data_IF_932387552390
#
_entry.id   IF_932387552390
#
_cell.length_a   1.000
_cell.length_b   1.000
_cell.length_c   1.000
_cell.angle_alpha   90.00
_cell.angle_beta   90.00
_cell.angle_gamma   90.00
#
_symmetry.space_group_name_H-M   'P 1'
#
loop_
_entity.id
_entity.type
_entity.pdbx_description
1 polymer ?
#
# COMPACT_ATOMS: atom_id res chain seq x y z
N UNK A 1 14.53 15.51 2.69
CA UNK A 1 14.14 14.39 2.19
C UNK A 1 15.80 13.53 1.59
N UNK A 2 15.76 12.12 1.72
CA UNK A 2 16.71 11.35 1.29
C UNK A 2 16.34 11.84 -0.26
N UNK A 3 17.81 10.71 -1.41
CA UNK A 3 17.11 10.81 -2.00
C UNK A 3 16.24 10.09 -3.08
N UNK A 4 15.94 8.89 -1.97
CA UNK A 4 14.79 8.15 -2.03
C UNK A 4 13.80 8.01 -1.43
N UNK A 5 13.75 9.36 -0.70
CA UNK A 5 12.72 10.17 0.55
C UNK A 5 11.65 10.04 -0.17
N UNK A 6 10.66 9.90 1.36
CA UNK A 6 9.00 10.14 -0.11
C UNK A 6 8.23 11.06 1.27
N UNK A 7 7.38 11.77 0.70
CA UNK A 7 6.58 12.67 1.99
C UNK A 7 5.42 12.13 1.59
N UNK A 8 4.59 11.88 2.73
CA UNK A 8 2.80 11.18 2.82
C UNK A 8 2.02 12.63 3.04
N UNK A 9 0.95 13.23 2.46
CA UNK A 9 0.42 13.94 3.55
C UNK A 9 -0.70 13.77 3.51
N UNK A 10 -1.74 13.74 4.62
CA UNK A 10 -3.04 13.81 5.18
C UNK A 10 -3.60 14.70 4.86
N UNK A 11 -4.79 14.93 4.06
CA UNK A 11 -6.02 15.78 3.50
C UNK A 11 -6.95 15.38 3.39
N UNK A 12 -8.40 16.11 3.82
CA UNK A 12 -9.37 16.19 3.28
C UNK A 12 -10.11 16.75 2.10
N UNK A 13 -11.35 16.54 2.04
CA UNK A 13 -11.85 17.76 0.42
C UNK A 13 -12.21 19.10 0.37
N UNK A 14 -11.33 19.69 2.05
CA UNK A 14 -11.44 21.44 2.17
C UNK A 14 -10.36 21.94 1.77
N UNK A 15 -9.31 21.15 1.44
CA UNK A 15 -7.86 21.81 1.31
C UNK A 15 -7.20 20.78 -0.29
N UNK A 16 -7.61 19.36 -0.62
CA UNK A 16 -6.66 18.64 -1.21
C UNK A 16 -6.23 19.50 -2.58
N UNK A 17 -7.08 20.17 -2.99
CA UNK A 17 -6.77 20.55 -4.58
C UNK A 17 -5.77 21.84 -4.51
N UNK A 18 -5.80 22.28 -3.54
CA UNK A 18 -5.19 23.75 -3.36
C UNK A 18 -3.90 22.99 -2.68
N UNK A 19 -3.81 22.19 -1.96
CA UNK A 19 -2.13 21.30 -1.35
C UNK A 19 -1.66 20.30 -2.22
N UNK A 20 -2.44 19.46 -3.39
CA UNK A 20 -2.43 19.33 -4.96
C UNK A 20 -1.12 20.30 -5.04
N UNK A 21 -1.78 21.38 -5.57
CA UNK A 21 -1.21 22.59 -6.51
C UNK A 21 0.69 23.26 -6.08
N UNK A 22 0.43 22.63 -4.10
CA UNK A 22 1.40 23.50 -3.89
C UNK A 22 2.49 22.08 -3.73
N UNK A 23 1.96 21.12 -3.66
CA UNK A 23 3.17 19.69 -3.59
C UNK A 23 3.46 19.61 -4.98
N UNK A 24 2.94 20.36 -6.03
CA UNK A 24 3.40 20.48 -7.12
C UNK A 24 4.26 21.00 -7.58
N UNK A 25 4.18 22.80 -7.06
CA UNK A 25 5.11 23.58 -6.37
C UNK A 25 6.27 23.47 -6.29
N UNK A 26 6.23 22.67 -4.86
CA UNK A 26 7.58 22.59 -4.00
C UNK A 26 8.10 21.10 -4.32
N UNK A 27 7.83 20.24 -4.89
CA UNK A 27 8.53 18.94 -5.32
C UNK A 27 8.25 18.47 -6.99
N UNK A 28 7.92 19.74 -7.43
CA UNK A 28 7.64 19.16 -9.08
C UNK A 28 6.58 18.09 -9.67
N UNK A 29 5.99 18.68 -10.80
CA UNK A 29 4.49 17.49 -11.10
C UNK A 29 5.65 15.98 -11.36
N UNK A 30 6.85 15.61 -11.94
CA UNK A 30 7.70 14.69 -12.18
C UNK A 30 7.37 13.79 -10.94
N UNK A 31 7.70 14.49 -9.97
CA UNK A 31 7.74 13.57 -8.22
C UNK A 31 6.73 13.17 -7.53
N UNK A 32 5.35 13.33 -8.20
CA UNK A 32 4.27 12.91 -8.01
C UNK A 32 4.24 11.18 -7.56
N UNK A 33 3.68 10.38 -6.58
CA UNK A 33 4.21 9.00 -6.43
C UNK A 33 2.49 8.42 -6.76
N UNK A 34 1.39 8.66 -6.16
CA UNK A 34 -0.08 8.54 -6.08
C UNK A 34 -0.49 9.65 -5.15
N UNK A 35 -1.94 9.27 -5.53
CA UNK A 35 -2.70 9.57 -4.08
C UNK A 35 -3.74 8.41 -3.69
N UNK A 36 -3.59 8.18 -2.76
CA UNK A 36 -4.33 7.25 -1.75
C UNK A 36 -5.25 7.59 -0.90
N UNK A 37 -6.39 6.92 -1.02
CA UNK A 37 -8.03 7.39 -0.18
C UNK A 37 -8.01 6.08 0.66
N UNK A 38 -8.11 7.21 1.81
CA UNK A 38 -8.16 6.29 2.99
C UNK A 38 -9.38 6.58 3.77
N UNK A 39 -10.33 4.87 3.36
CA UNK A 39 -11.66 5.19 4.21
C UNK A 39 -11.58 5.10 6.09
N UNK A 40 -11.81 6.72 6.27
CA UNK A 40 -11.64 7.27 7.53
C UNK A 40 -12.91 6.39 8.23
N UNK A 41 -14.22 6.41 7.40
CA UNK A 41 -15.32 5.89 8.23
C UNK A 41 -15.89 4.83 7.51
N UNK A 42 -16.97 3.97 8.08
CA UNK A 42 -17.48 2.61 7.93
C UNK A 42 -19.17 2.93 7.68
N UNK A 43 -19.78 4.11 8.25
CA UNK A 43 -20.89 4.53 8.82
C UNK A 43 -21.17 5.34 7.44
N UNK A 44 -22.26 5.46 6.64
CA UNK A 44 -22.70 6.52 6.07
C UNK A 44 -23.70 7.74 6.77
N UNK A 45 -23.12 8.96 6.28
CA UNK A 45 -23.69 9.94 6.78
C UNK A 45 -25.28 10.21 6.34
N UNK A 46 -26.15 10.63 7.02
CA UNK A 46 -27.66 10.90 6.40
C UNK A 46 -27.81 12.23 6.39
N UNK A 47 -27.37 12.86 6.82
CA UNK A 47 -27.42 14.98 6.58
C UNK A 47 -26.83 15.48 5.72
N UNK A 48 -25.56 14.61 4.96
CA UNK A 48 -25.18 15.32 3.79
C UNK A 48 -25.47 15.15 2.69
N UNK A 49 -25.56 15.89 1.91
CA UNK A 49 -26.36 15.22 0.35
C UNK A 49 -25.44 14.49 -0.98
N UNK A 50 -23.85 14.51 0.57
CA UNK A 50 -23.02 13.29 -0.41
C UNK A 50 -22.34 12.58 0.81
N UNK A 51 -22.71 11.96 1.42
CA UNK A 51 -21.58 11.31 2.86
C UNK A 51 -20.22 11.06 2.40
N UNK A 52 -19.31 12.16 3.56
CA UNK A 52 -17.66 12.11 3.37
C UNK A 52 -17.76 10.71 4.20
N UNK A 53 -16.50 9.96 3.38
CA UNK A 53 -16.35 8.53 3.87
C UNK A 53 -14.82 8.11 4.00
N UNK A 54 -13.72 9.25 3.44
CA UNK A 54 -12.71 8.85 2.87
C UNK A 54 -11.80 10.59 3.00
N UNK A 55 -10.78 10.11 3.56
CA UNK A 55 -9.38 11.38 3.18
C UNK A 55 -8.56 10.95 2.39
N UNK A 56 -7.56 11.91 1.67
CA UNK A 56 -6.34 11.84 0.83
C UNK A 56 -5.14 11.16 1.61
N UNK A 57 -4.62 10.47 1.47
CA UNK A 57 -2.87 11.19 1.19
C UNK A 57 -2.09 11.18 -0.05
N UNK A 58 -1.87 12.46 -0.16
CA UNK A 58 -1.47 12.56 -1.11
C UNK A 58 0.44 12.42 -0.49
N UNK A 59 1.23 11.89 -1.94
CA UNK A 59 2.51 10.88 -1.98
C UNK A 59 3.66 11.35 -3.00
N UNK A 60 4.48 12.18 -2.88
CA UNK A 60 5.37 12.72 -3.31
C UNK A 60 6.66 12.03 -3.18
N UNK A 61 7.78 12.07 -3.95
CA UNK A 61 8.97 11.44 -3.37
C UNK A 61 10.52 12.49 -4.19
N UNK A 62 11.25 11.97 -3.79
CA UNK A 62 12.66 13.28 -4.49
C UNK A 62 12.31 12.67 -5.83
N UNK A 63 12.77 11.68 -5.99
CA UNK A 63 12.73 10.27 -7.28
C UNK A 63 11.81 9.31 -6.78
N UNK A 64 10.64 9.54 -7.79
CA UNK A 64 10.04 8.36 -7.87
C UNK A 64 10.57 6.96 -8.14
N UNK A 65 11.31 6.78 -8.77
CA UNK A 65 12.13 5.92 -9.37
C UNK A 65 13.18 5.10 -8.30
N UNK A 66 13.95 6.17 -7.20
CA UNK A 66 14.44 5.22 -6.20
C UNK A 66 13.35 4.78 -5.05
N UNK A 67 12.49 5.61 -5.13
CA UNK A 67 11.97 5.28 -3.90
C UNK A 67 11.32 4.06 -4.42
N UNK A 68 10.56 3.69 -5.80
CA UNK A 68 10.26 2.42 -5.83
C UNK A 68 11.12 1.39 -5.83
N UNK A 69 12.32 1.74 -6.33
CA UNK A 69 13.39 0.51 -5.92
C UNK A 69 13.83 -0.03 -4.39
N UNK A 70 13.51 1.29 -3.29
CA UNK A 70 13.81 1.16 -2.25
C UNK A 70 12.30 0.99 -1.40
N UNK A 71 11.58 1.08 -1.77
CA UNK A 71 9.92 0.62 -0.82
C UNK A 71 9.75 -0.59 -0.83
N UNK A 72 9.24 -0.69 0.79
CA UNK A 72 9.06 -2.57 0.94
C UNK A 72 8.10 -2.54 0.46
N UNK A 73 7.90 -4.20 -0.02
CA UNK A 73 6.41 -4.49 -0.04
C UNK A 73 5.54 -5.00 0.94
N UNK A 74 4.25 -5.04 0.84
CA UNK A 74 2.85 -5.57 2.13
C UNK A 74 3.19 -6.96 2.15
N UNK A 75 3.14 -7.22 3.72
CA UNK A 75 2.97 -8.91 3.48
C UNK A 75 1.77 -9.01 2.83
N UNK A 76 1.43 -10.59 2.30
CA UNK A 76 0.64 -11.04 1.76
C UNK A 76 -0.71 -11.48 3.27
N UNK A 77 -1.79 -11.00 2.56
CA UNK A 77 -2.65 -11.16 3.89
C UNK A 77 -3.48 -12.48 3.53
N UNK A 78 -3.76 -13.15 4.32
CA UNK A 78 -4.73 -14.25 4.60
C UNK A 78 -5.38 -14.39 3.10
N UNK A 79 -6.12 -13.15 2.88
CA UNK A 79 -7.04 -13.32 1.61
C UNK A 79 -5.90 -13.65 0.31
N UNK A 80 -4.98 -12.91 -0.09
CA UNK A 80 -4.49 -13.36 -0.95
C UNK A 80 -3.52 -14.76 -0.75
N UNK A 81 -3.35 -15.18 0.26
CA UNK A 81 -2.67 -16.52 0.68
C UNK A 81 -3.81 -17.66 0.23
N UNK A 82 -4.67 -17.32 0.30
CA UNK A 82 -5.90 -18.35 0.00
C UNK A 82 -6.31 -18.33 -1.62
N UNK A 83 -5.54 -17.61 -2.34
CA UNK A 83 -5.39 -17.74 -3.99
C UNK A 83 -4.31 -19.13 -4.37
N UNK A 84 -3.82 -19.38 -3.18
CA UNK A 84 -2.67 -20.37 -3.89
C UNK A 84 -3.01 -21.63 -2.73
N UNK A 85 -2.81 -22.58 -4.23
CA UNK A 85 -3.07 -24.20 -3.42
C UNK A 85 -2.47 -25.09 -3.98
N UNK A 86 -2.27 -26.28 -3.85
CA UNK A 86 -1.17 -27.32 -4.10
C UNK A 86 -2.18 -27.90 -4.60
N UNK A 87 -2.59 -28.38 -5.45
CA UNK A 87 -3.78 -29.51 -6.35
C UNK A 87 -3.38 -30.62 -7.00
N UNK A 88 -1.88 -30.42 -7.40
CA UNK A 88 -1.25 -31.53 -7.74
C UNK A 88 -0.11 -31.68 -7.24
N UNK A 89 0.22 -31.02 -5.69
CA UNK A 89 1.34 -32.11 -4.55
C UNK A 89 2.54 -31.65 -5.21
N UNK A 90 2.55 -30.69 -6.18
CA UNK A 90 3.88 -29.79 -6.35
C UNK A 90 4.70 -30.02 -5.25
N UNK A 91 5.99 -30.43 -5.37
CA UNK A 91 7.14 -30.41 -4.36
C UNK A 91 7.46 -28.96 -3.96
N UNK A 92 7.30 -27.80 -4.61
CA UNK A 92 8.06 -26.45 -4.86
C UNK A 92 7.06 -25.26 -4.09
N UNK A 93 5.32 -26.48 -3.55
CA UNK A 93 4.24 -25.51 -2.56
C UNK A 93 3.21 -25.20 -3.50
N UNK A 94 2.67 -24.05 -2.27
CA UNK A 94 1.35 -23.85 -3.16
C UNK A 94 1.58 -22.72 -4.31
N UNK A 95 0.78 -22.93 -5.33
CA UNK A 95 0.90 -22.12 -6.43
C UNK A 95 -0.49 -21.35 -7.06
N UNK A 96 -0.17 -20.49 -8.03
CA UNK A 96 -1.93 -19.75 -8.18
C UNK A 96 -1.26 -19.71 -9.69
N UNK A 97 -2.64 -20.20 -10.59
CA UNK A 97 -2.19 -19.68 -12.36
C UNK A 97 -2.64 -18.46 -12.56
N UNK A 98 -1.77 -17.60 -13.23
CA UNK A 98 -1.64 -16.28 -13.64
C UNK A 98 -1.84 -16.61 -15.34
N UNK A 99 -2.75 -15.14 -15.77
CA UNK A 99 -2.95 -15.16 -17.45
C UNK A 99 -1.76 -15.24 -17.98
N UNK A 100 -1.09 -15.74 -19.01
CA UNK A 100 -0.91 -15.71 -20.15
C UNK A 100 -0.62 -14.42 -21.27
N UNK A 101 -2.07 -14.07 -21.07
CA UNK A 101 -1.92 -13.02 -22.19
C UNK A 101 -1.82 -11.98 -21.76
N UNK A 102 -2.13 -10.90 -22.71
CA UNK A 102 -1.94 -9.11 -22.92
C UNK A 102 -2.95 -8.48 -23.64
N UNK A 103 -3.56 -7.45 -23.31
CA UNK A 103 -4.02 -7.03 -24.07
C UNK A 103 -3.56 -6.24 -25.31
N UNK A 104 -4.16 -6.41 -26.64
CA UNK A 104 -3.57 -5.06 -28.07
C UNK A 104 -2.79 -6.63 -28.67
N UNK A 105 -1.67 -6.49 -29.94
CA UNK A 105 -1.35 -7.03 -31.01
C UNK A 105 0.33 -6.21 -30.82
N UNK A 106 0.76 -8.01 -30.52
CA UNK A 106 2.76 -7.56 -30.58
C UNK A 106 2.81 -8.96 -31.90
N UNK A 107 3.43 -8.98 -32.67
CA UNK A 107 4.18 -9.51 -33.77
C UNK A 107 5.10 -10.81 -33.12
N UNK A 108 5.76 -10.96 -32.16
CA UNK A 108 6.68 -11.59 -31.78
C UNK A 108 6.15 -12.65 -30.84
N UNK A 109 5.38 -12.40 -30.28
CA UNK A 109 3.97 -12.92 -28.75
C UNK A 109 2.67 -13.46 -30.12
N UNK A 110 2.73 -13.77 -30.84
CA UNK A 110 1.53 -14.66 -31.52
C UNK A 110 1.59 -15.98 -32.42
N UNK A 111 2.78 -16.24 -31.15
CA UNK A 111 2.90 -17.92 -32.25
C UNK A 111 2.05 -18.99 -31.33
N UNK A 112 1.99 -20.32 -32.08
CA UNK A 112 1.54 -21.04 -31.85
C UNK A 112 2.08 -22.21 -30.97
N UNK A 113 0.82 -22.17 -29.36
CA UNK A 113 1.59 -23.57 -28.45
C UNK A 113 0.57 -24.60 -28.35
N UNK A 114 1.44 -25.86 -28.43
CA UNK A 114 1.00 -27.13 -28.44
C UNK A 114 0.91 -27.87 -26.90
N UNK A 115 -0.63 -28.24 -26.43
CA UNK A 115 -0.91 -28.16 -25.46
C UNK A 115 -0.57 -29.95 -25.36
N UNK A 116 -0.27 -30.29 -23.93
CA UNK A 116 0.01 -32.07 -23.68
C UNK A 116 -0.78 -32.82 -24.80
N UNK A 117 -1.88 -32.80 -24.78
CA UNK A 117 -3.30 -33.24 -25.25
C UNK A 117 -3.30 -33.56 -26.82
N UNK A 118 -2.11 -32.21 -27.45
CA UNK A 118 -2.11 -31.91 -29.31
C UNK A 118 -2.58 -31.01 -29.32
N UNK A 119 -3.69 -30.31 -28.66
CA UNK A 119 -4.49 -29.32 -28.93
C UNK A 119 -3.42 -28.32 -28.99
N UNK A 120 -3.92 -27.03 -30.17
CA UNK A 120 -3.37 -26.15 -30.85
C UNK A 120 -4.15 -24.72 -29.90
N UNK A 121 -3.23 -24.01 -29.25
CA UNK A 121 -3.45 -22.50 -29.06
C UNK A 121 -3.11 -21.46 -29.92
N UNK A 122 -3.90 -20.61 -30.07
CA UNK A 122 -3.21 -19.12 -30.49
C UNK A 122 -3.93 -17.97 -29.69
N UNK A 123 -3.60 -17.06 -29.43
CA UNK A 123 -3.51 -16.16 -28.60
C UNK A 123 -5.28 -15.60 -28.79
N UNK A 124 -6.01 -15.83 -28.21
CA UNK A 124 -7.18 -14.92 -28.54
C UNK A 124 -7.24 -13.53 -28.98
N UNK A 125 -8.88 -13.26 -30.05
CA UNK A 125 -8.68 -12.15 -30.22
C UNK A 125 -8.23 -10.91 -29.53
N UNK A 126 -8.12 -10.12 -30.34
CA UNK A 126 -7.45 -8.71 -29.61
C UNK A 126 -6.32 -8.71 -28.57
N UNK A 127 -5.86 -10.03 -28.49
CA UNK A 127 -4.58 -10.67 -27.17
C UNK A 127 -3.43 -10.60 -27.68
N UNK A 128 -2.09 -11.28 -27.52
CA UNK A 128 -1.32 -11.65 -27.51
C UNK A 128 -0.48 -12.38 -26.92
N UNK A 129 0.44 -13.33 -26.14
CA UNK A 129 1.26 -13.93 -25.16
C UNK A 129 2.01 -12.98 -24.48
N UNK A 130 2.09 -13.39 -23.30
CA UNK A 130 2.46 -11.87 -22.50
C UNK A 130 3.93 -12.17 -22.71
N UNK A 131 4.52 -12.92 -23.46
CA UNK A 131 6.12 -13.34 -23.49
C UNK A 131 6.70 -14.18 -24.99
N UNK A 132 7.96 -13.65 -25.28
CA UNK A 132 8.15 -14.14 -27.13
C UNK A 132 8.71 -15.74 -26.30
N UNK A 133 8.43 -16.92 -27.72
CA UNK A 133 8.34 -17.77 -27.71
C UNK A 133 9.28 -18.80 -26.71
N UNK A 134 10.74 -17.98 -27.09
CA UNK A 134 12.00 -18.73 -26.05
C UNK A 134 11.55 -18.50 -24.84
N UNK A 135 11.28 -17.42 -24.15
CA UNK A 135 10.53 -17.38 -22.87
C UNK A 135 9.74 -18.80 -21.78
N UNK A 136 8.46 -18.61 -22.85
CA UNK A 136 7.61 -19.11 -22.86
C UNK A 136 8.26 -21.08 -23.11
N UNK A 137 8.97 -21.17 -24.02
CA UNK A 137 10.14 -22.67 -23.65
C UNK A 137 10.28 -23.14 -22.29
N UNK A 138 11.19 -21.92 -22.00
CA UNK A 138 11.84 -22.23 -20.40
C UNK A 138 10.76 -22.41 -19.74
N UNK A 139 9.72 -21.79 -19.17
CA UNK A 139 8.20 -22.12 -18.36
C UNK A 139 8.03 -23.44 -18.81
N UNK A 140 8.02 -23.77 -20.42
CA UNK A 140 7.32 -25.23 -20.40
C UNK A 140 8.26 -26.15 -19.78
N UNK A 141 9.64 -26.13 -20.01
CA UNK A 141 10.88 -27.02 -19.57
C UNK A 141 11.08 -27.53 -18.07
N UNK A 142 10.41 -25.93 -17.63
CA UNK A 142 10.20 -25.73 -16.21
C UNK A 142 9.03 -26.49 -15.25
N UNK A 143 8.68 -26.89 -15.96
CA UNK A 143 6.99 -27.52 -15.95
C UNK A 143 6.34 -26.69 -15.05
N UNK A 144 6.34 -24.84 -15.23
CA UNK A 144 5.32 -24.25 -14.95
C UNK A 144 3.81 -23.88 -16.05
N UNK A 145 4.01 -24.37 -17.03
CA UNK A 145 2.63 -24.26 -17.85
C UNK A 145 1.22 -25.22 -17.02
N UNK A 146 0.19 -24.17 -16.69
CA UNK A 146 -1.11 -24.85 -16.41
C UNK A 146 -1.82 -24.89 -17.53
N UNK A 147 -2.02 -26.48 -17.70
CA UNK A 147 -3.33 -26.57 -18.91
C UNK A 147 -4.88 -26.53 -18.40
N UNK A 148 -5.43 -26.35 -17.48
CA UNK A 148 -6.30 -26.54 -16.63
C UNK A 148 -6.28 -27.79 -15.81
N UNK A 149 -7.39 -28.07 -15.48
CA UNK A 149 -7.62 -29.38 -14.27
C UNK A 149 -8.07 -30.89 -15.97
N UNK A 150 -8.10 -30.31 -16.90
CA UNK A 150 -8.29 -31.27 -18.06
C UNK A 150 -7.27 -31.42 -18.70
N UNK A 151 -6.20 -30.72 -18.77
CA UNK A 151 -4.57 -30.29 -19.38
C UNK A 151 -5.12 -29.89 -21.16
N UNK A 152 -6.01 -29.30 -20.92
CA UNK A 152 -6.50 -28.64 -22.66
C UNK A 152 -6.94 -27.21 -22.73
N UNK A 153 -6.54 -26.57 -20.99
CA UNK A 153 -7.28 -25.39 -21.10
C UNK A 153 -6.30 -24.54 -22.25
N UNK A 154 -6.60 -23.22 -21.92
CA UNK A 154 -5.09 -22.26 -22.59
C UNK A 154 -4.42 -21.97 -21.85
N UNK A 155 -3.09 -22.16 -22.12
CA UNK A 155 -2.10 -21.76 -21.28
C UNK A 155 -2.10 -20.85 -20.17
N UNK A 156 -1.67 -21.04 -18.82
CA UNK A 156 -1.86 -20.26 -18.03
C UNK A 156 -0.22 -20.42 -17.42
N UNK A 157 0.34 -19.09 -16.48
CA UNK A 157 1.65 -19.51 -16.25
C UNK A 157 1.30 -19.66 -14.39
N UNK A 158 2.09 -20.84 -13.63
CA UNK A 158 2.21 -21.21 -12.36
C UNK A 158 3.29 -20.32 -11.71
N UNK A 159 2.84 -19.34 -10.75
CA UNK A 159 2.92 -18.87 -10.12
C UNK A 159 3.48 -19.42 -8.60
N UNK A 160 4.62 -19.78 -7.82
CA UNK A 160 4.83 -20.16 -6.18
C UNK A 160 4.50 -18.94 -5.31
N UNK A 161 3.86 -19.53 -4.03
CA UNK A 161 3.89 -18.82 -2.85
C UNK A 161 5.20 -17.86 -2.44
N UNK A 162 6.04 -19.04 -2.70
CA UNK A 162 7.31 -19.05 -2.00
C UNK A 162 7.98 -17.70 -2.93
N UNK A 163 7.82 -17.30 -4.19
CA UNK A 163 8.16 -16.59 -5.54
C UNK A 163 7.89 -15.14 -5.20
N UNK A 164 7.09 -14.84 -4.17
CA UNK A 164 6.35 -13.64 -3.69
C UNK A 164 6.76 -12.87 -2.97
N UNK A 165 7.41 -12.02 -2.77
CA UNK A 165 8.05 -10.91 -2.30
C UNK A 165 7.26 -10.28 -1.58
N UNK A 166 5.85 -10.23 -1.42
CA UNK A 166 4.65 -9.63 -0.90
C UNK A 166 4.05 -8.44 -2.04
N UNK A 167 3.02 -7.85 -1.65
CA UNK A 167 1.89 -7.17 -2.20
C UNK A 167 2.85 -5.78 -2.62
N UNK A 168 2.51 -5.31 -3.61
CA UNK A 168 2.92 -4.05 -3.93
C UNK A 168 1.64 -2.81 -3.26
N UNK A 169 2.42 -1.74 -2.76
CA UNK A 169 1.43 -1.23 -2.00
C UNK A 169 0.11 -0.25 -3.49
N UNK A 170 -1.15 -0.25 -2.94
CA UNK A 170 -2.22 -0.03 -3.82
C UNK A 170 -2.42 1.53 -3.51
N UNK A 171 -3.73 1.80 -4.11
CA UNK A 171 -4.45 3.30 -3.51
C UNK A 171 -5.30 3.44 -2.98
N UNK A 172 -6.23 2.25 -2.52
CA UNK A 172 -7.25 2.10 -1.56
C UNK A 172 -7.05 1.84 -0.66
N UNK A 173 -7.25 2.26 0.59
CA UNK A 173 -7.09 1.77 2.00
C UNK A 173 -8.04 1.81 2.81
N UNK A 174 -8.81 0.42 2.77
CA UNK A 174 -10.07 -0.12 3.35
C UNK A 174 -9.77 0.01 5.52
N UNK A 175 -10.83 0.57 5.46
CA UNK A 175 -10.59 0.72 6.95
C UNK A 175 -10.22 -0.44 8.11
N UNK A 176 -10.64 -1.28 7.46
CA UNK A 176 -10.45 -2.69 8.32
C UNK A 176 -8.78 -3.26 8.01
N UNK A 177 -7.96 -2.41 6.79
CA UNK A 177 -6.85 -2.50 7.15
C UNK A 177 -5.77 -1.83 7.86
N UNK A 178 -6.44 -0.71 7.77
CA UNK A 178 -5.62 0.71 7.95
C UNK A 178 -6.32 1.46 9.57
N UNK A 179 -7.16 0.98 10.19
CA UNK A 179 -8.15 1.71 11.14
C UNK A 179 -9.30 2.52 10.72
N UNK A 180 -9.67 3.56 11.55
CA UNK A 180 -10.71 4.60 10.82
C UNK A 180 -10.99 5.81 12.37
N UNK A 181 -11.52 6.58 11.95
CA UNK A 181 -10.99 7.65 12.92
C UNK A 181 -11.87 7.47 14.13
N UNK A 182 -12.90 6.70 14.92
CA UNK A 182 -13.45 6.25 16.00
C UNK A 182 -12.47 5.02 16.69
N UNK A 183 -11.69 4.59 15.94
CA UNK A 183 -10.59 3.54 16.42
C UNK A 183 -9.62 4.15 16.92
N UNK A 184 -8.77 5.55 15.98
CA UNK A 184 -8.28 6.70 16.57
C UNK A 184 -8.90 6.91 17.96
N UNK A 185 -9.88 7.19 18.05
CA UNK A 185 -10.50 8.02 19.36
C UNK A 185 -10.48 7.14 20.39
N UNK A 186 -10.74 5.71 20.56
CA UNK A 186 -10.75 4.85 21.32
C UNK A 186 -9.05 4.56 21.53
N UNK A 187 -7.97 4.21 21.22
CA UNK A 187 -6.63 4.61 21.09
C UNK A 187 -6.10 5.77 21.70
N UNK A 188 -6.32 6.90 21.69
CA UNK A 188 -6.23 7.82 22.52
C UNK A 188 -6.92 7.44 23.82
N UNK A 189 -8.27 7.36 23.99
CA UNK A 189 -8.84 7.29 25.23
C UNK A 189 -8.24 6.04 26.07
N UNK A 190 -7.60 5.37 25.81
CA UNK A 190 -6.75 4.17 26.10
C UNK A 190 -5.64 4.78 27.31
N UNK A 191 -5.01 5.76 26.34
CA UNK A 191 -3.93 6.08 26.72
C UNK A 191 -4.58 7.85 28.03
N UNK A 192 -5.24 8.25 27.37
CA UNK A 192 -5.51 9.69 28.24
C UNK A 192 -6.39 9.77 29.28
N UNK A 193 -7.47 8.35 29.16
CA UNK A 193 -8.31 8.40 29.64
C UNK A 193 -9.68 8.88 29.47
N UNK A 194 -9.93 9.46 28.05
CA UNK A 194 -10.62 10.57 27.66
C UNK A 194 -10.23 10.68 26.04
N UNK A 195 -11.46 10.94 25.31
CA UNK A 195 -11.23 11.08 24.29
C UNK A 195 -11.49 12.81 23.39
N UNK A 196 -11.47 13.83 24.37
CA UNK A 196 -10.93 14.96 23.56
C UNK A 196 -9.51 15.63 24.11
N UNK A 197 -8.55 14.33 24.60
CA UNK A 197 -7.27 14.71 24.32
C UNK A 197 -6.93 15.40 23.23
N UNK A 198 -7.07 14.91 22.22
CA UNK A 198 -7.22 15.39 20.27
C UNK A 198 -8.13 14.89 20.13
N UNK A 199 -8.88 16.03 19.10
CA UNK A 199 -9.92 15.94 18.21
C UNK A 199 -9.74 14.99 16.90
N UNK A 200 -9.38 14.75 16.39
CA UNK A 200 -8.92 14.14 14.69
C UNK A 200 -7.76 13.39 14.44
N UNK A 201 -7.26 12.51 15.67
CA UNK A 201 -6.26 11.41 16.11
C UNK A 201 -6.05 10.82 14.27
N UNK A 202 -5.21 10.20 14.11
CA UNK A 202 -5.26 9.10 13.00
C UNK A 202 -4.74 7.94 13.84
N UNK A 203 -5.56 7.17 12.71
CA UNK A 203 -5.38 5.53 13.90
C UNK A 203 -3.75 5.10 13.69
N UNK A 204 -2.97 4.32 14.55
CA UNK A 204 -1.78 3.99 14.79
C UNK A 204 -1.72 3.02 13.35
N UNK A 205 -2.36 2.08 13.42
CA UNK A 205 -2.68 1.27 11.98
C UNK A 205 -2.26 1.59 10.53
N UNK A 206 -2.73 3.23 10.35
CA UNK A 206 -3.21 4.26 9.02
C UNK A 206 -1.01 4.36 9.25
N UNK A 207 -0.68 5.13 10.01
CA UNK A 207 0.78 5.26 10.04
C UNK A 207 1.92 4.00 10.02
N UNK A 208 1.50 3.00 10.58
CA UNK A 208 2.03 1.68 10.73
C UNK A 208 2.36 1.37 9.05
N UNK A 209 0.73 1.10 8.45
CA UNK A 209 1.22 0.96 6.86
C UNK A 209 2.45 2.12 6.01
N UNK A 210 1.94 2.94 6.30
CA UNK A 210 2.94 4.38 5.91
C UNK A 210 4.91 3.36 6.01
N UNK A 211 4.82 3.68 7.63
CA UNK A 211 6.21 3.18 7.63
C UNK A 211 6.42 2.09 7.07
N UNK A 212 5.85 0.47 7.29
CA UNK A 212 6.11 -0.24 6.50
C UNK A 212 6.63 -0.48 5.07
N UNK A 213 5.53 0.18 4.46
CA UNK A 213 5.90 1.07 2.62
C UNK A 213 7.34 1.99 2.55
N UNK A 214 7.27 3.04 3.63
CA UNK A 214 8.40 4.09 3.25
C UNK A 214 10.27 3.76 4.13
N UNK A 215 9.61 3.16 5.16
CA UNK A 215 10.91 2.82 6.19
C UNK A 215 11.70 1.84 5.66
N UNK A 216 13.15 1.60 5.69
CA UNK A 216 14.05 0.71 6.53
C UNK A 216 14.69 0.98 7.90
N UNK A 217 15.34 -0.20 8.75
CA UNK A 217 15.39 0.23 10.07
C UNK A 217 16.97 0.91 9.49
N UNK A 218 16.86 1.88 10.63
CA UNK A 218 17.75 2.99 10.92
C UNK A 218 17.20 4.43 10.69
N UNK A 219 16.35 4.36 9.67
CA UNK A 219 16.05 5.60 9.20
C UNK A 219 15.32 6.49 9.99
N UNK A 220 15.28 7.86 9.72
CA UNK A 220 14.83 9.10 10.55
C UNK A 220 13.49 9.66 9.69
N UNK A 221 12.51 9.16 10.72
CA UNK A 221 10.63 9.75 10.08
C UNK A 221 10.73 11.43 10.56
N UNK A 222 10.42 12.37 9.86
CA UNK A 222 9.74 13.79 10.24
C UNK A 222 8.42 13.67 10.07
N UNK A 223 7.94 14.13 11.41
CA UNK A 223 6.20 14.69 11.32
C UNK A 223 6.21 15.96 11.87
N UNK A 224 6.10 16.83 10.81
CA UNK A 224 6.27 18.42 11.44
C UNK A 224 4.50 18.82 12.04
N UNK A 225 3.59 17.74 11.62
CA UNK A 225 2.25 18.14 12.36
C UNK A 225 2.13 17.14 13.04
N UNK A 226 2.84 16.85 13.78
CA UNK A 226 2.49 15.58 15.01
C UNK A 226 1.18 15.49 15.53
N UNK A 227 0.73 16.34 15.34
CA UNK A 227 -0.84 15.93 16.39
C UNK A 227 -0.81 15.44 18.05
N UNK A 228 -1.18 14.42 17.92
CA UNK A 228 -1.76 13.38 19.07
C UNK A 228 -0.48 12.77 19.21
N UNK A 229 0.84 12.47 18.15
CA UNK A 229 2.28 11.62 18.51
C UNK A 229 2.02 10.37 17.74
N UNK A 230 0.94 9.94 17.19
CA UNK A 230 0.28 8.33 16.35
C UNK A 230 2.20 8.21 15.82
N UNK A 231 2.63 9.17 15.09
CA UNK A 231 3.71 8.97 14.18
C UNK A 231 4.75 8.54 15.27
N UNK A 232 5.20 8.64 16.43
CA UNK A 232 6.29 8.03 17.62
C UNK A 232 5.85 6.69 17.75
N UNK A 233 4.32 6.82 18.28
CA UNK A 233 3.85 5.26 18.22
C UNK A 233 3.67 4.33 17.17
N UNK A 234 3.42 4.12 16.38
CA UNK A 234 3.49 3.66 15.28
C UNK A 234 5.02 3.45 14.99
N UNK A 235 5.98 4.00 14.34
CA UNK A 235 7.15 3.76 14.72
C UNK A 235 8.01 2.65 15.71
N UNK A 236 7.77 2.85 17.06
CA UNK A 236 8.09 2.23 18.43
C UNK A 236 7.51 1.00 18.42
N UNK A 237 5.79 0.75 17.93
CA UNK A 237 5.60 -0.73 17.50
C UNK A 237 6.58 -0.89 16.46
N UNK A 238 6.76 -0.73 15.22
CA UNK A 238 7.11 -1.33 14.12
C UNK A 238 8.76 -1.65 14.55
N UNK A 239 9.49 -0.50 15.45
CA UNK A 239 11.07 -1.26 15.59
C UNK A 239 10.98 -2.57 16.94
N UNK A 240 9.81 -2.12 17.15
CA UNK A 240 9.56 -3.57 18.64
C UNK A 240 9.27 -4.88 17.85
N UNK A 241 8.80 -5.02 16.70
CA UNK A 241 7.79 -5.76 15.82
C UNK A 241 9.53 -6.45 15.17
N UNK A 242 10.35 -5.66 14.53
CA UNK A 242 11.22 -5.98 13.55
C UNK A 242 12.64 -5.92 14.00
N UNK A 243 12.51 -5.42 15.29
CA UNK A 243 13.69 -5.39 15.76
C UNK A 243 15.06 -3.55 15.28
N UNK A 244 14.09 -3.14 14.17
CA UNK A 244 14.70 -1.99 13.99
C UNK A 244 15.19 -1.15 14.81
N UNK A 245 15.35 0.09 14.42
CA UNK A 245 15.92 1.16 15.31
C UNK A 245 15.97 2.62 14.59
N UNK A 246 14.57 2.61 14.12
CA UNK A 246 14.15 3.70 13.07
C UNK A 246 14.11 5.07 14.61
N UNK A 247 14.10 6.22 13.72
CA UNK A 247 14.39 7.04 15.14
C UNK A 247 13.01 8.08 14.37
N UNK A 248 12.61 9.25 15.00
CA UNK A 248 11.76 9.91 15.06
C UNK A 248 11.65 11.39 15.47
N UNK A 249 11.44 12.53 14.59
CA UNK A 249 11.56 13.92 14.87
C UNK A 249 10.26 14.16 14.80
N UNK A 250 9.09 14.27 16.55
CA UNK A 250 7.92 15.14 15.94
C UNK A 250 8.03 16.58 15.95
N UNK A 251 7.28 17.56 15.43
CA UNK A 251 6.81 18.87 15.38
C UNK A 251 6.09 19.34 15.55
N UNK A 252 5.06 20.25 16.82
CA UNK A 252 4.03 19.82 16.97
C UNK A 252 3.45 21.55 17.29
N UNK A 253 2.24 22.35 17.26
CA UNK A 253 2.46 23.57 17.66
C UNK A 253 1.70 23.88 19.00
N UNK A 254 1.46 24.50 19.84
CA UNK A 254 0.63 24.64 21.10
C UNK A 254 -0.77 24.59 20.90
N UNK A 255 -1.18 25.08 20.02
CA UNK A 255 -2.83 25.46 19.71
C UNK A 255 -3.47 26.27 20.55
N UNK A 256 -2.47 26.99 21.65
CA UNK A 256 -2.97 27.83 22.25
C UNK A 256 -3.59 28.77 21.44
N UNK A 257 -4.99 29.41 22.14
CA UNK A 257 -6.06 30.65 21.61
C UNK A 257 -6.09 31.32 22.64
N UNK A 258 -6.80 32.70 22.44
CA UNK A 258 -7.62 33.46 23.01
C UNK A 258 -8.01 33.05 24.27
N UNK A 259 -8.54 32.13 24.04
CA UNK A 259 -9.89 31.76 25.34
C UNK A 259 -8.56 30.76 25.76
N UNK A 260 -7.95 29.93 25.71
CA UNK A 260 -7.03 28.92 26.41
C UNK A 260 -5.65 29.27 26.07
N UNK A 261 -5.49 30.43 26.56
CA UNK A 261 -3.50 30.25 26.46
C UNK A 261 -2.09 29.46 26.84
N UNK A 262 -2.71 28.88 27.88
CA UNK A 262 -2.04 28.13 28.42
C UNK A 262 -2.00 26.67 27.62
N UNK A 263 -2.51 26.24 26.64
CA UNK A 263 -3.01 25.18 26.14
C UNK A 263 -1.30 25.02 24.99
N UNK A 264 -0.81 23.75 25.36
CA UNK A 264 0.28 23.35 25.07
C UNK A 264 0.35 21.59 24.14
N UNK A 265 -0.23 21.48 22.79
CA UNK A 265 -0.66 20.03 22.33
C UNK A 265 0.92 19.65 22.74
N UNK A 266 2.08 19.86 22.43
CA UNK A 266 3.16 19.25 21.97
C UNK A 266 3.86 18.84 23.66
N UNK A 267 3.30 19.53 24.57
CA UNK A 267 3.74 19.52 26.09
C UNK A 267 2.66 18.60 26.49
N UNK A 268 1.67 17.97 26.47
CA UNK A 268 -0.04 17.61 27.11
C UNK A 268 -0.71 16.59 26.44
N UNK A 269 -0.35 16.56 25.41
CA UNK A 269 -0.20 14.95 24.26
C UNK A 269 0.17 14.81 23.36
N UNK A 270 1.10 15.26 22.87
CA UNK A 270 2.16 14.54 21.59
C UNK A 270 3.45 14.34 23.04
N UNK A 271 3.92 14.77 23.61
CA UNK A 271 5.32 14.20 24.33
C UNK A 271 4.67 13.46 25.50
N UNK A 272 3.97 13.29 25.90
CA UNK A 272 3.67 11.95 26.35
C UNK A 272 3.22 10.17 26.09
#
# INVERSE_FOLDING_TARGET
>A
LAEDGVIFVSIDDNEVFHLGLLMEQVFGAANFVATCIWQKRYSRESTSAIGDVHEYLLVYAISPVMFKEARNRLSLDEKSKKAYSNPNNDRRGPWQSISFTGAGYRPNQMYQIVAPNGNTHLPPEGRHWAMVENEYRKLEAAKRIWWGKDGNGVPRVIRYLSEVDGLVPWTWWPHEEVGHTDEARKEIQGIFGTQTAFDTPKPVRLIERILRIATQPGDIVLDFFAGSGTTAQALLNLNKEDGGDRRFILVSSTEATADAPDKNLCRDVCAE
#
